data_IF_857395458713
#
_entry.id   IF_857395458713
#
_cell.length_a   1.000
_cell.length_b   1.000
_cell.length_c   1.000
_cell.angle_alpha   90.00
_cell.angle_beta   90.00
_cell.angle_gamma   90.00
#
_symmetry.space_group_name_H-M   'P 1'
#
loop_
_entity.id
_entity.type
_entity.pdbx_description
1 polymer ?
#
# COMPACT_ATOMS: atom_id res chain seq x y z
N UNK A 1 -25.73 8.11 32.17
CA UNK A 1 -26.67 7.78 30.94
C UNK A 1 -25.82 7.00 30.67
N UNK A 2 -26.30 5.62 30.81
CA UNK A 2 -25.75 4.32 30.79
C UNK A 2 -26.30 4.08 29.00
N UNK A 3 -25.62 4.22 27.94
CA UNK A 3 -26.46 3.74 26.40
C UNK A 3 -26.61 2.14 26.60
N UNK A 4 -27.95 1.73 26.34
CA UNK A 4 -28.02 0.48 26.25
C UNK A 4 -27.80 0.47 24.85
N UNK A 5 -27.27 -0.80 24.61
CA UNK A 5 -26.31 -1.54 22.79
C UNK A 5 -28.11 -2.07 22.10
N UNK A 6 -28.86 -1.10 21.78
CA UNK A 6 -30.07 -2.04 21.45
C UNK A 6 -29.77 -2.79 20.04
N UNK A 7 -29.66 -4.23 19.83
CA UNK A 7 -29.45 -5.08 19.50
C UNK A 7 -30.08 -5.22 17.97
N UNK A 8 -31.31 -4.37 17.76
CA UNK A 8 -32.01 -4.34 16.83
C UNK A 8 -31.46 -3.19 15.71
N UNK A 9 -30.54 -2.69 15.67
CA UNK A 9 -30.00 -1.89 14.38
C UNK A 9 -28.98 -2.17 13.90
N UNK A 10 -27.92 -3.31 14.37
CA UNK A 10 -27.00 -3.67 12.99
C UNK A 10 -28.07 -4.67 11.65
N UNK A 11 -28.85 -5.65 12.37
CA UNK A 11 -29.71 -6.44 11.32
C UNK A 11 -30.32 -6.17 10.43
N UNK A 12 -31.39 -4.34 10.80
CA UNK A 12 -31.56 -3.94 10.15
C UNK A 12 -30.97 -2.86 9.40
N UNK A 13 -29.28 -2.12 9.98
CA UNK A 13 -28.78 -1.28 8.75
C UNK A 13 -28.37 -2.43 7.57
N UNK A 14 -28.01 -3.75 8.24
CA UNK A 14 -27.78 -4.65 7.06
C UNK A 14 -28.83 -4.55 5.81
N UNK A 15 -29.97 -5.46 6.25
CA UNK A 15 -30.99 -5.32 5.68
C UNK A 15 -31.61 -4.25 4.52
N UNK A 16 -31.52 -3.14 5.07
CA UNK A 16 -31.43 -2.04 4.51
C UNK A 16 -30.37 -2.01 3.47
N UNK A 17 -29.20 -1.79 3.94
CA UNK A 17 -27.52 -2.18 2.43
C UNK A 17 -27.73 -3.26 1.84
N UNK A 18 -28.38 -4.13 1.96
CA UNK A 18 -28.63 -5.41 0.99
C UNK A 18 -29.96 -4.80 0.29
N UNK A 19 -30.63 -4.14 0.26
CA UNK A 19 -32.26 -3.88 -0.21
C UNK A 19 -31.45 -2.60 -1.03
N UNK A 20 -30.72 -2.00 -0.76
CA UNK A 20 -29.98 -0.83 -1.81
C UNK A 20 -29.23 -1.29 -2.87
N UNK A 21 -28.12 -2.28 -2.09
CA UNK A 21 -27.42 -2.92 -2.92
C UNK A 21 -28.03 -3.93 -4.22
N UNK A 22 -29.80 -4.11 -4.00
CA UNK A 22 -30.56 -5.26 -5.33
C UNK A 22 -31.07 -3.74 -5.65
N UNK A 23 -31.40 -2.70 -5.45
CA UNK A 23 -31.82 -1.68 -6.16
C UNK A 23 -30.32 -0.90 -7.01
N UNK A 24 -29.17 -1.28 -6.81
CA UNK A 24 -28.45 -0.36 -7.41
C UNK A 24 -28.26 1.12 -6.83
N UNK A 25 -28.19 0.84 -5.57
CA UNK A 25 -28.84 2.37 -4.85
C UNK A 25 -26.88 2.39 -4.43
N UNK A 26 -25.89 2.21 -4.63
CA UNK A 26 -24.81 1.44 -3.95
C UNK A 26 -23.99 2.68 -3.23
N UNK A 27 -24.38 4.04 -3.04
CA UNK A 27 -24.43 5.23 -2.02
C UNK A 27 -25.11 4.41 -0.49
N UNK A 28 -26.36 4.49 -1.02
CA UNK A 28 -27.41 4.43 -0.13
C UNK A 28 -27.26 3.06 0.77
N UNK A 29 -26.17 2.17 0.09
CA UNK A 29 -26.23 0.96 0.47
C UNK A 29 -24.79 0.97 1.23
N UNK A 30 -24.14 1.17 0.62
CA UNK A 30 -22.54 2.01 1.90
C UNK A 30 -22.64 2.77 3.29
N UNK A 31 -23.50 3.79 3.02
CA UNK A 31 -23.86 4.35 4.04
C UNK A 31 -24.66 3.89 5.17
N UNK A 32 -25.47 2.91 4.19
CA UNK A 32 -26.31 1.77 5.88
C UNK A 32 -25.40 0.58 5.89
N UNK A 33 -24.51 -0.13 5.26
CA UNK A 33 -23.43 -0.92 5.47
C UNK A 33 -22.58 -0.15 6.36
N UNK A 34 -21.72 0.90 6.44
CA UNK A 34 -21.00 1.62 7.55
C UNK A 34 -21.75 2.18 9.07
N UNK A 35 -22.70 1.92 8.97
CA UNK A 35 -23.30 2.62 10.32
C UNK A 35 -23.80 0.53 10.69
N UNK A 36 -24.06 -0.34 9.93
CA UNK A 36 -23.89 -1.98 10.78
C UNK A 36 -22.54 -1.92 11.08
N UNK A 37 -21.18 -1.52 10.19
CA UNK A 37 -20.13 -1.86 10.46
C UNK A 37 -19.29 -0.75 11.84
N UNK A 38 -19.66 -0.18 12.18
CA UNK A 38 -19.73 0.63 13.30
C UNK A 38 -20.12 -0.07 14.73
N UNK A 39 -21.62 -0.48 14.34
CA UNK A 39 -21.63 -1.76 15.43
C UNK A 39 -21.08 -3.05 15.69
N UNK A 40 -20.88 -4.01 14.90
CA UNK A 40 -20.17 -4.56 14.77
C UNK A 40 -19.45 -4.92 13.54
N UNK A 41 -17.98 -4.49 13.82
CA UNK A 41 -16.92 -5.21 12.85
C UNK A 41 -16.60 -6.31 12.52
N UNK A 42 -16.79 -6.89 11.11
CA UNK A 42 -16.45 -8.17 10.73
C UNK A 42 -16.14 -8.28 9.44
N UNK A 43 -15.05 -8.98 8.60
CA UNK A 43 -14.45 -9.63 7.48
C UNK A 43 -15.82 -9.50 6.45
N UNK A 44 -16.51 -10.41 6.58
CA UNK A 44 -17.86 -10.36 5.63
C UNK A 44 -18.14 -9.22 5.07
N UNK A 45 -18.72 -7.99 6.71
CA UNK A 45 -19.26 -6.78 6.41
C UNK A 45 -18.38 -5.72 5.49
N UNK A 46 -17.06 -5.95 6.06
CA UNK A 46 -15.66 -5.30 5.30
C UNK A 46 -15.62 -5.19 3.90
N UNK A 47 -15.86 -6.90 3.96
CA UNK A 47 -15.76 -7.01 2.15
C UNK A 47 -16.96 -6.80 1.34
N UNK A 48 -18.13 -6.55 1.93
CA UNK A 48 -18.98 -6.31 1.12
C UNK A 48 -18.99 -4.32 1.11
N UNK A 49 -19.25 -4.02 1.96
CA UNK A 49 -18.35 -2.26 2.29
C UNK A 49 -17.44 -2.20 1.17
N UNK A 50 -15.98 -2.90 1.16
CA UNK A 50 -15.31 -2.38 0.01
C UNK A 50 -15.59 -2.88 -1.41
N UNK A 51 -16.54 -3.78 -1.59
CA UNK A 51 -16.76 -4.23 -3.01
C UNK A 51 -17.89 -2.88 -2.89
N UNK A 52 -18.59 -2.17 -2.49
CA UNK A 52 -19.81 -0.64 -2.72
C UNK A 52 -18.92 -0.11 -2.88
N UNK A 53 -17.92 0.65 -2.20
CA UNK A 53 -16.85 1.50 -2.50
C UNK A 53 -16.10 1.25 -3.61
N UNK A 54 -15.68 0.29 -3.90
CA UNK A 54 -14.88 -0.06 -5.35
C UNK A 54 -15.88 0.30 -6.51
N UNK A 55 -17.07 -0.14 -6.52
CA UNK A 55 -18.16 0.33 -7.39
C UNK A 55 -18.43 2.04 -7.45
N UNK A 56 -18.55 2.82 -6.52
CA UNK A 56 -18.43 3.31 -6.28
C UNK A 56 -17.74 4.68 -6.75
N UNK A 57 -16.40 3.99 -7.38
CA UNK A 57 -15.24 4.65 -7.30
C UNK A 57 -14.48 5.79 -6.33
N UNK A 58 -14.86 5.10 -4.74
CA UNK A 58 -14.29 5.71 -3.70
C UNK A 58 -13.24 4.75 -3.21
N UNK A 59 -12.03 4.65 -3.81
CA UNK A 59 -11.23 3.88 -3.79
C UNK A 59 -10.52 4.28 -2.52
N UNK A 60 -10.26 5.21 -2.51
CA UNK A 60 -9.76 6.09 -0.96
C UNK A 60 -10.41 5.09 0.40
N UNK A 61 -11.39 5.59 0.69
CA UNK A 61 -12.39 5.03 1.69
C UNK A 61 -12.64 3.36 1.33
N UNK A 62 -12.08 2.55 0.49
CA UNK A 62 -12.29 1.27 0.46
C UNK A 62 -10.63 1.17 0.55
N UNK A 63 -9.53 1.32 0.35
CA UNK A 63 -8.21 1.28 0.80
C UNK A 63 -8.32 1.33 2.19
N UNK A 64 -8.72 2.50 3.26
CA UNK A 64 -8.83 3.12 4.62
C UNK A 64 -9.45 1.61 4.82
N UNK A 65 -10.73 0.89 4.76
CA UNK A 65 -11.57 0.32 5.47
C UNK A 65 -10.57 -1.25 5.04
N UNK A 66 -9.70 -1.55 4.14
CA UNK A 66 -9.29 -2.54 3.66
C UNK A 66 -8.39 -3.00 4.83
N UNK A 67 -7.49 -1.70 5.26
CA UNK A 67 -6.61 -2.12 6.55
C UNK A 67 -6.90 -3.06 7.70
N UNK A 68 -8.46 -2.88 8.23
CA UNK A 68 -8.62 -3.45 9.34
C UNK A 68 -8.74 -4.86 9.01
N UNK A 69 -8.30 -5.39 7.86
CA UNK A 69 -8.72 -6.92 7.46
C UNK A 69 -7.68 -7.68 6.49
N UNK A 70 -6.64 -6.92 6.18
CA UNK A 70 -5.48 -7.13 5.43
C UNK A 70 -5.18 -8.24 5.17
N UNK A 71 -4.73 -9.13 6.46
CA UNK A 71 -4.91 -10.42 6.26
C UNK A 71 -5.47 -11.37 6.31
N UNK A 72 -7.04 -10.91 6.01
CA UNK A 72 -7.76 -11.90 5.14
C UNK A 72 -8.37 -11.77 3.63
N UNK A 73 -7.92 -10.53 3.06
CA UNK A 73 -8.01 -10.12 1.80
C UNK A 73 -6.91 -11.21 1.45
N UNK A 74 -5.38 -10.88 1.61
CA UNK A 74 -4.33 -11.72 1.66
C UNK A 74 -4.59 -13.27 0.94
N UNK A 75 -5.19 -13.96 1.91
CA UNK A 75 -5.78 -15.08 2.08
C UNK A 75 -5.99 -16.38 0.97
N UNK A 76 -6.89 -15.48 0.43
CA UNK A 76 -7.28 -16.07 -1.24
C UNK A 76 -7.34 -15.24 -2.29
N UNK A 77 -7.02 -15.83 -3.57
CA UNK A 77 -6.63 -15.15 -4.81
C UNK A 77 -8.04 -13.79 -4.92
N UNK A 78 -9.25 -14.59 -4.60
CA UNK A 78 -10.26 -14.24 -5.13
C UNK A 78 -10.50 -12.40 -4.59
N UNK A 79 -10.38 -12.74 -2.72
CA UNK A 79 -10.41 -11.52 -1.84
C UNK A 79 -9.43 -10.82 -2.33
N UNK A 80 -7.72 -11.04 -2.49
CA UNK A 80 -6.50 -10.29 -2.97
C UNK A 80 -6.96 -9.69 -4.28
N UNK A 81 -7.70 -9.66 -5.48
CA UNK A 81 -8.12 -9.55 -6.68
C UNK A 81 -9.18 -8.51 -6.28
N UNK A 82 -10.37 -8.41 -5.17
CA UNK A 82 -11.07 -6.98 -4.68
C UNK A 82 -9.99 -5.98 -4.26
N UNK A 83 -9.07 -6.54 -3.31
CA UNK A 83 -7.87 -5.38 -3.21
C UNK A 83 -7.05 -4.72 -3.51
N UNK A 84 -6.85 -5.88 -4.68
CA UNK A 84 -5.67 -5.40 -6.02
C UNK A 84 -6.65 -4.01 -7.10
N UNK A 85 -7.96 -4.56 -7.06
CA UNK A 85 -8.34 -3.28 -7.95
C UNK A 85 -8.68 -2.30 -7.23
N UNK A 86 -8.87 -1.93 -5.88
CA UNK A 86 -8.39 -0.97 -4.78
C UNK A 86 -7.46 -0.59 -4.97
N UNK A 87 -6.24 -1.35 -5.35
CA UNK A 87 -5.24 -0.28 -4.87
C UNK A 87 -4.72 -0.11 -6.64
N UNK A 88 -5.55 -0.25 -7.65
CA UNK A 88 -5.11 0.23 -8.76
C UNK A 88 -6.03 1.41 -9.08
N UNK A 89 -7.48 1.52 -8.46
CA UNK A 89 -8.08 2.91 -8.24
C UNK A 89 -7.69 3.68 -7.23
N UNK A 90 -6.58 3.56 -6.59
CA UNK A 90 -6.12 4.63 -5.66
C UNK A 90 -4.45 4.81 -6.46
N UNK A 91 -3.99 4.37 -7.40
CA UNK A 91 -2.65 4.18 -8.41
C UNK A 91 -1.55 3.68 -6.84
N UNK A 92 -2.07 3.08 -6.16
CA UNK A 92 -0.75 2.17 -5.36
C UNK A 92 -0.66 1.40 -6.23
N UNK A 93 0.27 1.61 -7.14
CA UNK A 93 1.03 0.26 -7.68
C UNK A 93 2.06 -0.34 -7.47
N UNK A 94 2.86 0.10 -6.77
CA UNK A 94 4.38 -0.30 -5.43
C UNK A 94 3.40 -1.37 -5.21
N UNK A 95 2.44 -0.88 -3.94
CA UNK A 95 2.02 -2.13 -2.96
C UNK A 95 1.75 -3.07 -3.89
N UNK A 96 0.61 -2.51 -5.10
CA UNK A 96 0.31 -3.96 -5.52
C UNK A 96 1.24 -4.90 -6.40
N UNK A 97 2.59 -4.27 -6.92
CA UNK A 97 3.31 -5.09 -7.43
C UNK A 97 4.34 -5.73 -6.13
N UNK A 98 4.66 -5.07 -4.99
CA UNK A 98 4.97 -5.70 -3.58
C UNK A 98 4.16 -6.86 -3.70
N UNK A 99 2.73 -7.00 -3.34
CA UNK A 99 1.92 -7.89 -2.58
C UNK A 99 1.89 -8.84 -3.97
N UNK A 100 1.47 -8.74 -4.57
CA UNK A 100 1.27 -10.09 -5.90
C UNK A 100 3.14 -10.50 -5.79
N UNK A 101 4.07 -10.10 -6.00
CA UNK A 101 5.21 -10.40 -6.10
C UNK A 101 5.39 -11.52 -4.87
N UNK A 102 5.45 -10.80 -3.76
CA UNK A 102 5.54 -12.14 -2.28
C UNK A 102 4.38 -13.25 -2.51
N UNK A 103 3.16 -12.85 -2.84
CA UNK A 103 2.31 -14.08 -3.03
C UNK A 103 2.94 -15.27 -4.02
N UNK A 104 3.14 -14.84 -5.35
CA UNK A 104 4.05 -15.82 -6.09
C UNK A 104 5.15 -15.87 -5.73
N UNK A 105 5.81 -16.37 -4.83
CA UNK A 105 6.83 -16.47 -4.30
C UNK A 105 6.39 -17.31 -3.24
N UNK A 106 5.27 -17.44 -2.68
CA UNK A 106 4.50 -18.29 -1.04
C UNK A 106 3.43 -19.13 -1.85
N UNK A 107 2.80 -18.84 -2.93
CA UNK A 107 1.66 -19.49 -3.37
C UNK A 107 1.67 -20.77 -3.48
N UNK A 108 0.98 -21.82 -3.35
CA UNK A 108 0.38 -22.90 -4.31
C UNK A 108 0.85 -22.79 -5.78
N UNK A 109 0.90 -24.05 -6.47
CA UNK A 109 0.60 -23.74 -8.02
C UNK A 109 -0.89 -24.04 -8.38
N UNK A 110 -1.59 -24.20 -7.54
CA UNK A 110 -3.73 -24.02 -7.86
C UNK A 110 -3.50 -22.54 -7.81
N UNK A 111 -3.29 -21.77 -7.44
CA UNK A 111 -3.05 -20.18 -7.02
C UNK A 111 -2.53 -19.39 -8.33
N UNK A 112 -1.14 -20.07 -8.38
CA UNK A 112 -0.59 -19.35 -9.87
C UNK A 112 -1.13 -18.63 -11.02
N UNK A 113 -2.47 -19.71 -11.18
CA UNK A 113 -2.93 -18.62 -12.67
C UNK A 113 -3.40 -17.83 -12.50
N UNK A 114 -3.98 -17.41 -11.36
CA UNK A 114 -5.03 -16.31 -10.93
C UNK A 114 -4.20 -15.29 -10.59
N UNK A 115 -3.13 -15.31 -9.64
CA UNK A 115 -2.00 -14.22 -9.24
C UNK A 115 -1.33 -13.83 -10.80
N UNK A 116 -0.81 -14.89 -11.90
CA UNK A 116 -0.26 -14.34 -13.06
C UNK A 116 -1.30 -13.08 -13.77
N UNK A 117 -2.66 -13.89 -13.57
CA UNK A 117 -3.69 -12.76 -14.33
C UNK A 117 -3.70 -11.31 -13.19
N UNK A 118 -3.66 -11.25 -12.16
CA UNK A 118 -3.51 -9.97 -11.40
C UNK A 118 -2.46 -9.67 -11.76
N UNK A 119 -0.91 -10.27 -11.63
CA UNK A 119 0.20 -9.29 -12.16
C UNK A 119 0.21 -8.98 -13.74
N UNK A 120 -0.47 -9.16 -14.26
CA UNK A 120 -1.09 -8.94 -15.79
C UNK A 120 -1.67 -7.78 -16.10
N UNK A 121 -2.67 -7.79 -14.73
CA UNK A 121 -3.92 -6.38 -15.12
C UNK A 121 -3.29 -5.61 -14.10
N UNK A 122 -2.27 -5.31 -12.97
CA UNK A 122 -1.37 -4.47 -12.44
C UNK A 122 -0.42 -3.68 -13.38
N UNK A 123 0.15 -4.84 -14.70
CA UNK A 123 0.71 -4.28 -15.32
C UNK A 123 0.21 -3.12 -16.64
N UNK A 124 -0.72 -3.74 -17.09
CA UNK A 124 -1.67 -3.17 -17.42
C UNK A 124 -2.01 -1.51 -17.16
N UNK A 125 -2.72 -1.61 -16.21
CA UNK A 125 -2.95 -0.49 -15.36
C UNK A 125 -1.72 0.50 -14.89
N UNK A 126 -0.57 -0.05 -14.97
CA UNK A 126 0.56 1.26 -14.94
C UNK A 126 1.08 1.53 -16.25
N UNK A 127 0.67 0.84 -16.96
CA UNK A 127 1.32 1.36 -18.53
C UNK A 127 0.12 2.41 -18.97
N UNK A 128 -1.32 2.40 -18.80
CA UNK A 128 -2.09 3.14 -19.04
C UNK A 128 -1.71 4.39 -18.00
N UNK A 129 -1.37 4.35 -16.60
CA UNK A 129 -1.06 5.65 -16.13
C UNK A 129 -0.01 6.13 -16.43
N UNK A 130 1.77 5.53 -16.91
CA UNK A 130 2.30 5.67 -17.52
C UNK A 130 1.76 6.95 -18.80
N UNK A 131 1.39 6.17 -19.58
CA UNK A 131 1.07 6.73 -21.01
C UNK A 131 0.03 7.91 -20.68
N UNK A 132 -0.92 8.16 -20.02
CA UNK A 132 -2.12 9.07 -19.81
C UNK A 132 -1.41 10.30 -18.33
N UNK A 133 -1.20 10.04 -18.12
CA UNK A 133 -0.21 10.83 -16.69
C UNK A 133 0.94 11.44 -16.71
N UNK A 134 1.60 11.62 -17.91
CA UNK A 134 2.78 12.18 -18.01
C UNK A 134 2.90 13.96 -17.33
N UNK A 135 1.74 14.54 -17.81
CA UNK A 135 2.17 15.74 -16.73
C UNK A 135 2.18 15.92 -15.55
N UNK A 136 1.53 14.57 -14.62
CA UNK A 136 1.69 13.89 -12.76
C UNK A 136 2.62 13.68 -13.09
N UNK A 137 3.54 12.79 -13.25
CA UNK A 137 4.55 12.57 -13.07
C UNK A 137 5.72 13.60 -13.49
N UNK A 138 5.83 14.20 -14.50
CA UNK A 138 6.87 15.16 -14.76
C UNK A 138 6.95 16.04 -13.54
N UNK A 139 5.06 16.85 -13.05
CA UNK A 139 4.98 17.74 -11.96
C UNK A 139 5.73 16.89 -10.66
N UNK A 140 5.34 15.72 -10.04
CA UNK A 140 5.96 15.14 -8.81
C UNK A 140 7.89 15.14 -9.12
N UNK A 141 8.38 14.88 -10.32
CA UNK A 141 9.58 15.21 -10.36
C UNK A 141 10.16 16.43 -10.10
N UNK A 142 9.34 17.30 -10.68
CA UNK A 142 9.83 19.15 -10.54
C UNK A 142 9.94 19.35 -9.12
N UNK A 143 8.58 18.99 -8.45
CA UNK A 143 8.61 18.83 -6.34
C UNK A 143 9.67 18.17 -5.49
N UNK A 144 10.15 17.01 -6.25
CA UNK A 144 11.31 16.23 -5.83
C UNK A 144 12.80 16.79 -6.16
N UNK A 145 13.02 18.24 -7.11
CA UNK A 145 14.20 18.53 -7.30
C UNK A 145 14.45 19.54 -6.08
N UNK A 146 13.23 20.18 -5.61
CA UNK A 146 13.88 21.20 -4.28
C UNK A 146 13.36 20.08 -3.16
N UNK A 147 13.37 18.95 -2.97
CA UNK A 147 13.44 18.27 -2.00
C UNK A 147 14.34 18.45 -1.00
N UNK A 148 15.84 18.32 -1.10
CA UNK A 148 17.33 18.98 -0.51
C UNK A 148 17.06 20.11 0.04
N UNK A 149 15.82 21.16 0.28
CA UNK A 149 15.69 22.21 0.59
C UNK A 149 14.77 22.44 1.73
N UNK A 150 14.13 21.30 1.51
CA UNK A 150 12.84 21.00 2.68
C UNK A 150 13.46 20.13 4.10
N UNK A 151 12.82 20.15 5.04
CA UNK A 151 12.73 19.40 6.55
C UNK A 151 12.34 17.95 6.05
N UNK A 152 12.99 16.97 6.77
CA UNK A 152 12.86 16.14 7.03
C UNK A 152 11.50 15.06 6.63
N UNK A 153 10.38 15.88 7.86
CA UNK A 153 8.89 14.57 7.43
C UNK A 153 8.45 15.32 6.11
N UNK A 154 9.02 16.71 5.30
CA UNK A 154 8.11 17.20 3.87
C UNK A 154 8.38 16.05 3.17
N UNK A 155 10.36 16.03 2.75
CA UNK A 155 11.16 14.96 2.66
C UNK A 155 10.04 13.58 2.14
N UNK A 156 10.16 13.39 3.61
CA UNK A 156 9.33 12.14 3.68
C UNK A 156 8.21 12.21 3.08
N UNK A 157 7.12 13.27 2.75
CA UNK A 157 5.64 12.78 2.70
C UNK A 157 5.62 13.06 1.15
N UNK A 158 6.80 13.98 0.18
CA UNK A 158 6.82 13.88 -1.44
C UNK A 158 7.52 12.47 -1.59
N UNK A 159 8.12 12.18 -1.03
CA UNK A 159 8.66 10.43 -1.40
C UNK A 159 7.63 9.73 -1.57
N UNK A 160 6.63 9.90 -0.48
CA UNK A 160 5.30 8.93 -0.47
C UNK A 160 4.56 9.09 -1.67
N UNK A 161 4.39 10.38 -1.95
CA UNK A 161 3.23 10.47 -3.13
C UNK A 161 3.91 10.36 -4.30
N UNK A 162 5.45 10.35 -4.75
CA UNK A 162 6.53 9.47 -6.19
C UNK A 162 5.58 8.07 -5.90
N UNK A 163 5.98 7.22 -4.21
CA UNK A 163 5.79 6.07 -4.77
C UNK A 163 4.09 5.71 -5.21
N UNK A 164 3.16 7.05 -5.75
CA UNK A 164 2.22 6.31 -6.24
C UNK A 164 2.50 6.76 -7.74
N UNK A 165 3.36 6.79 -8.29
CA UNK A 165 3.68 7.28 -9.67
C UNK A 165 3.73 5.35 -9.96
N UNK A 166 3.54 4.83 -11.33
CA UNK A 166 4.18 3.43 -11.65
C UNK A 166 5.48 2.87 -11.06
N UNK A 167 5.45 2.27 -11.21
CA UNK A 167 6.37 1.36 -10.34
C UNK A 167 8.01 1.60 -11.15
N UNK A 168 8.06 1.40 -12.49
CA UNK A 168 9.29 2.13 -13.43
C UNK A 168 9.48 3.69 -12.75
N UNK A 169 9.04 4.22 -12.69
CA UNK A 169 8.91 5.90 -12.71
C UNK A 169 9.42 5.68 -11.36
N UNK A 170 8.92 5.25 -10.51
CA UNK A 170 9.00 5.33 -8.73
C UNK A 170 10.34 5.01 -8.56
N UNK A 171 10.92 3.66 -9.16
CA UNK A 171 12.17 3.27 -8.87
C UNK A 171 13.34 3.64 -9.88
N UNK A 172 13.42 4.62 -10.75
CA UNK A 172 14.45 5.75 -11.17
C UNK A 172 14.86 6.74 -10.11
N UNK A 173 13.41 7.30 -10.17
CA UNK A 173 13.64 8.91 -8.98
C UNK A 173 14.05 7.84 -7.91
N UNK A 174 13.85 6.79 -7.33
CA UNK A 174 14.32 6.87 -5.86
C UNK A 174 15.61 6.29 -6.21
N UNK A 175 16.29 5.91 -7.29
CA UNK A 175 17.68 5.50 -7.44
C UNK A 175 18.42 7.30 -8.00
N UNK A 176 18.19 8.30 -8.23
CA UNK A 176 18.09 9.49 -8.27
C UNK A 176 18.40 9.82 -7.32
N UNK A 177 17.25 9.62 -6.21
CA UNK A 177 17.44 10.17 -4.47
C UNK A 177 18.43 9.46 -3.88
N UNK A 178 18.86 8.70 -3.80
CA UNK A 178 19.40 7.62 -2.82
C UNK A 178 20.60 8.35 -3.06
N UNK A 179 21.24 9.10 -4.08
CA UNK A 179 22.47 9.71 -4.37
C UNK A 179 22.26 10.75 -3.93
N UNK A 180 21.22 11.64 -3.51
CA UNK A 180 21.61 13.33 -2.80
C UNK A 180 22.23 12.74 -1.57
N UNK A 181 23.41 13.60 -0.93
CA UNK A 181 23.76 13.73 -0.15
C UNK A 181 23.04 14.52 1.26
N UNK A 182 21.51 15.71 0.91
CA UNK A 182 21.53 16.35 1.69
C UNK A 182 19.60 15.48 2.30
N UNK A 183 19.61 14.25 1.32
CA UNK A 183 18.15 13.41 1.30
C UNK A 183 18.73 12.61 2.75
N UNK A 184 17.53 13.34 4.15
CA UNK A 184 17.51 12.85 5.33
C UNK A 184 17.69 11.21 5.07
N UNK A 185 18.38 10.44 6.23
CA UNK A 185 18.34 9.50 6.54
C UNK A 185 16.83 8.69 6.54
N UNK A 186 16.06 8.99 7.21
CA UNK A 186 14.79 8.37 7.01
C UNK A 186 14.15 8.33 5.97
N UNK A 187 14.10 9.27 5.04
CA UNK A 187 13.92 9.48 4.06
C UNK A 187 14.57 7.99 2.33
N UNK A 188 16.19 7.94 2.95
CA UNK A 188 16.77 6.79 2.57
C UNK A 188 16.60 5.66 2.98
N UNK A 189 16.07 5.31 4.16
CA UNK A 189 15.72 4.16 4.60
C UNK A 189 14.54 3.62 4.06
N UNK A 190 13.76 5.03 4.07
CA UNK A 190 11.96 4.59 3.63
C UNK A 190 12.14 3.76 1.60
N UNK A 191 13.16 4.70 0.86
CA UNK A 191 13.12 4.03 -0.07
C UNK A 191 13.70 3.01 -0.52
N UNK A 192 14.91 2.61 0.17
CA UNK A 192 15.97 1.28 0.37
C UNK A 192 14.49 -0.02 0.74
N UNK A 193 13.98 0.04 1.33
CA UNK A 193 12.44 -0.47 2.05
C UNK A 193 11.76 -0.62 0.65
N UNK A 194 11.04 0.31 -0.13
CA UNK A 194 10.64 -0.25 -0.93
C UNK A 194 11.19 -0.79 -1.90
N UNK A 195 12.27 -0.50 -2.50
CA UNK A 195 12.96 -0.83 -3.40
C UNK A 195 13.29 -2.76 -3.19
N UNK A 196 13.49 -2.74 -1.88
CA UNK A 196 13.70 -4.10 -0.97
C UNK A 196 12.37 -5.05 -1.47
N UNK A 197 11.25 -4.08 -0.92
CA UNK A 197 9.51 -4.97 -0.88
C UNK A 197 9.58 -4.95 -2.65
N UNK A 198 10.04 -4.19 -3.66
CA UNK A 198 9.76 -4.53 -4.75
C UNK A 198 11.00 -5.97 -5.38
N UNK A 199 12.01 -5.97 -4.60
CA UNK A 199 12.73 -7.51 -5.27
C UNK A 199 14.22 -6.43 -6.09
N UNK A 200 14.37 -5.41 -6.38
CA UNK A 200 15.19 -4.81 -6.97
C UNK A 200 17.07 -5.36 -6.72
N UNK A 201 16.71 -6.23 -7.55
CA UNK A 201 18.19 -7.00 -7.59
C UNK A 201 19.55 -6.13 -8.41
N UNK A 202 19.27 -4.93 -9.00
CA UNK A 202 20.48 -3.61 -8.90
C UNK A 202 21.25 -3.47 -8.02
N UNK A 203 22.61 -3.45 -8.41
CA UNK A 203 23.50 -2.41 -7.38
C UNK A 203 23.45 -0.78 -7.82
N UNK A 204 23.34 -0.23 -7.11
CA UNK A 204 22.66 1.08 -6.79
C UNK A 204 23.72 2.21 -5.94
N UNK A 205 24.45 3.04 -6.60
CA UNK A 205 25.38 3.99 -5.26
C UNK A 205 24.06 4.62 -4.50
N UNK A 206 24.74 4.73 -2.92
CA UNK A 206 23.61 5.33 -2.51
C UNK A 206 24.81 6.94 -1.26
N UNK A 207 24.42 7.83 -1.09
CA UNK A 207 25.14 8.94 -0.42
C UNK A 207 24.54 8.41 1.08
N UNK A 208 25.54 8.17 1.40
CA UNK A 208 25.67 7.74 3.52
C UNK A 208 26.58 8.11 4.07
N UNK A 209 26.03 9.20 4.91
CA UNK A 209 27.57 9.82 5.51
C UNK A 209 28.72 10.64 4.85
N UNK A 210 27.96 11.31 3.88
CA UNK A 210 29.44 11.73 2.85
C UNK A 210 30.14 10.97 2.05
N UNK A 211 29.59 9.70 2.02
CA UNK A 211 30.72 8.77 1.43
C UNK A 211 29.29 7.92 0.21
N UNK A 212 29.99 7.63 -0.82
CA UNK A 212 29.33 6.52 -1.92
C UNK A 212 29.38 5.29 -1.86
N UNK A 213 28.36 4.57 -1.38
CA UNK A 213 28.30 3.22 -1.01
C UNK A 213 27.09 2.19 -2.04
N UNK A 214 27.56 1.23 -2.85
CA UNK A 214 26.96 0.32 -3.74
C UNK A 214 26.16 -0.66 -2.79
N UNK A 215 24.82 -0.83 -3.28
CA UNK A 215 24.22 -2.02 -2.22
C UNK A 215 22.84 -2.50 -3.35
N UNK A 216 22.81 -3.70 -2.76
CA UNK A 216 21.71 -3.99 -3.83
C UNK A 216 20.24 -4.41 -3.22
N UNK A 217 19.19 -3.63 -3.17
CA UNK A 217 18.23 -3.65 -2.49
C UNK A 217 17.94 -4.75 -1.99
N UNK A 218 17.27 -5.38 -2.55
CA UNK A 218 16.79 -7.55 -2.25
C UNK A 218 17.93 -8.11 -1.87
N UNK A 219 18.86 -7.73 -1.35
CA UNK A 219 20.17 -8.12 -0.48
C UNK A 219 20.19 -7.88 0.67
N UNK A 220 19.27 -6.14 0.86
CA UNK A 220 19.10 -5.86 2.60
C UNK A 220 18.46 -6.47 3.00
N UNK A 221 19.06 -6.84 4.40
CA UNK A 221 18.12 -7.56 5.55
C UNK A 221 17.17 -6.93 6.05
N UNK A 222 15.99 -6.84 6.82
CA UNK A 222 15.44 -6.11 7.92
C UNK A 222 16.54 -5.18 9.08
N UNK A 223 16.16 -4.38 9.16
CA UNK A 223 16.70 -3.63 9.66
C UNK A 223 16.63 -4.56 11.84
N UNK A 224 15.77 -4.91 11.93
CA UNK A 224 15.46 -6.41 12.69
C UNK A 224 16.77 -7.18 12.55
N UNK A 225 17.31 -7.90 11.82
CA UNK A 225 18.23 -8.86 10.79
C UNK A 225 19.51 -8.22 11.47
N UNK A 226 19.70 -6.93 11.94
CA UNK A 226 21.20 -6.35 12.20
C UNK A 226 21.94 -7.03 13.34
N UNK A 227 22.68 -7.03 13.16
CA UNK A 227 24.05 -7.28 14.65
C UNK A 227 23.99 -5.87 15.75
N UNK A 228 23.93 -4.83 14.94
CA UNK A 228 23.24 -3.77 16.02
C UNK A 228 22.09 -4.03 16.54
N UNK A 229 21.00 -4.12 15.76
CA UNK A 229 19.96 -4.06 16.44
C UNK A 229 19.29 -5.03 17.80
N UNK A 230 20.40 -6.45 17.02
CA UNK A 230 19.93 -7.24 18.51
C UNK A 230 20.88 -6.73 19.87
N UNK A 231 22.12 -6.24 19.50
CA UNK A 231 22.96 -5.84 20.27
C UNK A 231 21.65 -4.92 21.36
N UNK A 232 21.21 -3.83 21.18
CA UNK A 232 20.59 -2.91 21.87
C UNK A 232 19.42 -3.68 22.61
N UNK A 233 18.87 -4.82 21.38
CA UNK A 233 17.83 -5.23 22.39
C UNK A 233 17.70 -5.77 23.51
N UNK A 234 19.07 -7.01 23.38
CA UNK A 234 19.67 -7.84 24.57
C UNK A 234 20.29 -6.58 25.60
N UNK A 235 20.49 -5.35 25.46
CA UNK A 235 20.59 -4.16 26.47
C UNK A 235 19.55 -3.81 27.13
N UNK A 236 18.63 -3.65 26.58
CA UNK A 236 17.14 -3.24 27.12
C UNK A 236 16.48 -4.12 27.83
N UNK A 237 16.92 -5.47 27.26
CA UNK A 237 16.12 -6.92 27.97
C UNK A 237 17.00 -6.98 29.16
N UNK A 238 18.20 -6.14 29.07
CA UNK A 238 19.06 -6.59 30.84
C UNK A 238 18.58 -5.62 31.71
N UNK A 239 18.01 -4.69 31.58
CA UNK A 239 17.78 -3.38 32.46
C UNK A 239 15.92 -3.05 33.03
N UNK A 240 15.18 -4.02 32.04
CA UNK A 240 13.85 -4.87 33.30
C UNK A 240 13.86 -5.49 33.62
#
# INVERSE_FOLDING_TARGET
>A
MTKIPFPKNYERFIALGQEALAAGSFRKAGDFLLQAYEIQPDFPLNFLLLTTFAELGEGETAYVLAQDYLDDYERVPDYLALYIRVLLQTKRFVEAQTLINRKILTSSKQDMKALVILKKEIRRAELLAQQFEHERIAQVKNELEILPERQAHEQLQLIKEAALLPQADFVEIAKELLQQPKLHSLAKSWLLEELQRLEITETIPISWQGKIRQVIPAELGSPGDSASYQRVLLYLEKEL
#
